data_IF_399335599639
#
_entry.id   IF_399335599639
#
_cell.length_a   1.000
_cell.length_b   1.000
_cell.length_c   1.000
_cell.angle_alpha   90.00
_cell.angle_beta   90.00
_cell.angle_gamma   90.00
#
_symmetry.space_group_name_H-M   'P 1'
#
loop_
_entity.id
_entity.type
_entity.pdbx_description
1 polymer ?
#
# COMPACT_ATOMS: atom_id res chain seq x y z
N UNK A 1 10.58 26.22 -10.20
CA UNK A 1 11.25 24.78 -9.97
C UNK A 1 12.44 25.71 -9.18
N UNK A 2 12.70 24.48 -8.00
CA UNK A 2 13.81 24.98 -7.03
C UNK A 2 14.95 23.46 -7.18
N UNK A 3 16.10 23.78 -7.36
CA UNK A 3 17.10 22.54 -8.03
C UNK A 3 16.68 21.51 -8.47
N UNK A 4 16.01 22.13 -10.00
CA UNK A 4 15.40 21.12 -10.87
C UNK A 4 13.78 20.16 -10.46
N UNK A 5 13.85 20.70 -9.01
CA UNK A 5 12.25 20.06 -8.68
C UNK A 5 10.82 21.05 -8.94
N UNK A 6 10.22 20.49 -9.08
CA UNK A 6 8.66 21.15 -9.27
C UNK A 6 8.11 21.27 -7.76
N UNK A 7 7.64 22.72 -7.41
CA UNK A 7 7.37 22.88 -6.35
C UNK A 7 5.69 23.06 -6.81
N UNK A 8 4.84 22.76 -5.50
CA UNK A 8 3.62 23.29 -5.64
C UNK A 8 3.47 23.99 -4.86
N UNK A 9 2.54 25.67 -4.34
CA UNK A 9 2.51 26.25 -3.89
C UNK A 9 1.19 26.47 -3.37
N UNK A 10 0.65 26.11 -2.34
CA UNK A 10 -1.17 26.25 -2.15
C UNK A 10 -1.08 27.78 -1.16
N UNK A 11 -1.94 28.19 -1.19
CA UNK A 11 -2.39 29.62 -0.57
C UNK A 11 -2.38 28.70 1.38
N UNK A 12 -2.35 29.74 2.05
CA UNK A 12 -2.53 29.09 3.91
C UNK A 12 -3.15 30.35 4.14
N UNK A 13 -4.55 30.13 4.84
CA UNK A 13 -4.92 31.47 5.25
C UNK A 13 -5.78 31.55 5.97
N UNK A 14 -5.38 32.62 7.28
CA UNK A 14 -5.89 32.37 8.84
C UNK A 14 -7.12 32.47 8.67
N UNK A 15 -7.99 32.45 7.53
CA UNK A 15 -9.49 32.22 7.95
C UNK A 15 -9.95 31.12 8.04
N UNK A 16 -8.83 30.04 7.79
CA UNK A 16 -8.84 28.26 7.77
C UNK A 16 -8.34 28.01 8.88
N UNK A 17 -7.51 28.60 9.71
CA UNK A 17 -6.95 28.21 10.92
C UNK A 17 -5.44 27.69 10.23
N UNK A 18 -5.31 28.50 9.40
CA UNK A 18 -3.57 27.98 8.51
C UNK A 18 -3.96 26.59 8.20
N UNK A 19 -4.72 25.73 7.95
CA UNK A 19 -5.30 24.62 7.43
C UNK A 19 -5.29 24.35 5.93
N UNK A 20 -4.46 24.00 5.50
CA UNK A 20 -5.18 23.57 3.88
C UNK A 20 -5.26 22.12 3.72
N UNK A 21 -6.18 21.33 2.86
CA UNK A 21 -6.53 19.99 2.33
C UNK A 21 -5.84 20.39 0.76
N UNK A 22 -4.86 18.92 0.20
CA UNK A 22 -4.33 18.96 -0.83
C UNK A 22 -4.74 18.16 -1.25
N UNK A 23 -5.39 18.57 -2.19
CA UNK A 23 -6.43 17.84 -3.24
C UNK A 23 -6.28 17.47 -4.56
N UNK A 24 -5.41 18.77 -4.84
CA UNK A 24 -4.53 19.26 -6.55
C UNK A 24 -2.86 18.57 -6.95
N UNK A 25 -2.61 18.07 -5.66
CA UNK A 25 -1.12 17.18 -6.18
C UNK A 25 -1.09 15.57 -6.53
N UNK A 26 -0.30 15.39 -7.80
CA UNK A 26 -0.05 13.90 -8.32
C UNK A 26 1.52 13.81 -8.36
N UNK A 27 1.52 12.91 -8.12
CA UNK A 27 3.10 11.91 -8.45
C UNK A 27 3.86 11.56 -9.65
N UNK A 28 3.93 12.52 -10.58
CA UNK A 28 4.66 12.04 -11.37
C UNK A 28 6.06 11.02 -11.76
N UNK A 29 5.37 9.73 -12.11
CA UNK A 29 7.04 9.50 -12.55
C UNK A 29 7.84 9.68 -13.77
N UNK A 30 8.88 10.01 -13.91
CA UNK A 30 10.15 10.01 -14.51
C UNK A 30 10.39 8.89 -15.16
N UNK A 31 11.18 8.60 -16.50
CA UNK A 31 11.18 7.51 -17.12
C UNK A 31 12.62 7.88 -16.25
N UNK A 32 13.28 6.08 -15.94
CA UNK A 32 15.06 6.47 -15.39
C UNK A 32 15.74 6.91 -16.24
N UNK A 33 15.83 6.45 -17.65
CA UNK A 33 16.88 6.89 -18.62
C UNK A 33 16.77 8.20 -18.84
N UNK A 34 15.58 9.19 -18.84
CA UNK A 34 15.57 10.49 -18.80
C UNK A 34 16.29 11.53 -17.49
N UNK A 35 16.21 10.14 -16.30
CA UNK A 35 16.60 10.70 -15.09
C UNK A 35 18.27 10.73 -15.13
N UNK A 36 18.51 9.56 -15.64
CA UNK A 36 20.04 8.99 -15.67
C UNK A 36 21.19 10.31 -16.77
N UNK A 37 20.10 10.26 -17.84
CA UNK A 37 20.98 11.43 -19.09
C UNK A 37 21.14 12.47 -18.39
N UNK A 38 20.16 12.84 -17.08
CA UNK A 38 19.99 14.67 -16.85
C UNK A 38 21.34 14.56 -15.50
N UNK A 39 21.10 13.90 -15.11
CA UNK A 39 22.02 13.75 -13.49
C UNK A 39 23.32 13.21 -13.23
N UNK A 40 23.47 12.15 -14.36
CA UNK A 40 24.69 11.64 -14.67
C UNK A 40 24.80 10.27 -13.45
N UNK A 41 23.28 9.82 -12.70
CA UNK A 41 23.67 8.86 -12.11
C UNK A 41 23.17 7.79 -12.68
N UNK A 42 23.24 6.60 -12.33
CA UNK A 42 23.11 5.18 -13.26
C UNK A 42 22.74 4.36 -12.05
N UNK A 43 21.88 3.63 -12.64
CA UNK A 43 21.01 2.47 -11.38
C UNK A 43 19.75 3.62 -10.81
N UNK A 44 19.63 4.15 -11.23
CA UNK A 44 18.22 5.48 -10.29
C UNK A 44 17.23 4.58 -9.92
N UNK A 45 16.74 3.56 -11.52
CA UNK A 45 15.44 2.70 -11.64
C UNK A 45 15.19 1.64 -10.42
N UNK A 46 16.48 1.09 -9.88
CA UNK A 46 16.41 -0.03 -9.48
C UNK A 46 16.07 -0.30 -7.94
N UNK A 47 15.62 1.04 -7.01
CA UNK A 47 15.51 0.85 -5.61
C UNK A 47 14.96 1.35 -4.85
N UNK A 48 14.47 2.45 -5.22
CA UNK A 48 13.64 3.73 -5.25
C UNK A 48 12.02 3.86 -5.72
N UNK A 49 10.64 3.35 -5.58
CA UNK A 49 9.94 3.87 -5.50
C UNK A 49 9.11 4.41 -4.35
N UNK A 50 9.47 4.54 -3.55
CA UNK A 50 9.09 5.09 -2.06
C UNK A 50 9.50 6.44 -2.18
N UNK A 51 8.38 7.31 -1.87
CA UNK A 51 8.34 8.40 -1.96
C UNK A 51 7.89 9.61 -0.92
N UNK A 52 8.12 10.68 -0.41
CA UNK A 52 7.12 11.90 1.00
C UNK A 52 6.88 12.52 -0.10
N UNK A 53 5.63 13.02 0.46
CA UNK A 53 5.61 14.60 0.51
C UNK A 53 6.54 15.35 1.45
N UNK A 54 6.97 16.32 1.10
CA UNK A 54 7.58 17.60 1.87
C UNK A 54 6.73 18.66 2.04
N UNK A 55 6.33 19.64 2.93
CA UNK A 55 5.85 20.47 3.02
C UNK A 55 6.87 21.46 3.85
N UNK A 56 6.43 22.62 3.24
CA UNK A 56 7.56 23.56 3.85
C UNK A 56 6.52 25.10 4.00
N UNK A 57 6.97 25.63 4.77
CA UNK A 57 6.65 27.29 5.02
C UNK A 57 7.22 28.05 5.32
N UNK A 58 7.25 29.23 4.97
CA UNK A 58 8.07 30.17 5.34
C UNK A 58 7.27 30.97 6.17
N UNK A 59 7.63 31.65 7.55
CA UNK A 59 7.23 32.77 8.66
C UNK A 59 7.95 33.58 8.51
N UNK A 60 7.29 34.86 8.32
CA UNK A 60 8.23 36.07 8.53
C UNK A 60 8.06 36.38 9.91
N UNK A 61 9.28 36.95 9.98
CA UNK A 61 10.21 37.79 11.78
C UNK A 61 9.71 38.70 11.70
N UNK A 62 9.58 39.64 12.75
CA UNK A 62 9.58 40.83 12.91
C UNK A 62 11.02 41.18 13.03
N UNK A 63 11.73 42.09 12.41
CA UNK A 63 12.86 42.23 12.02
C UNK A 63 13.39 41.84 10.49
N UNK A 64 12.29 41.13 9.16
CA UNK A 64 12.72 41.60 8.29
C UNK A 64 13.32 40.08 8.14
N UNK A 65 13.63 38.95 8.70
CA UNK A 65 13.69 37.54 8.45
C UNK A 65 12.86 36.68 8.37
N UNK A 66 13.22 35.20 7.70
CA UNK A 66 12.40 34.32 7.78
C UNK A 66 12.42 33.11 8.81
N UNK A 67 11.58 32.44 9.41
CA UNK A 67 11.75 31.45 10.06
C UNK A 67 11.09 30.34 9.37
N UNK A 68 11.56 29.24 8.40
CA UNK A 68 11.17 28.37 8.20
C UNK A 68 11.14 26.89 8.41
N UNK A 69 10.09 26.62 8.62
CA UNK A 69 9.26 25.17 9.03
C UNK A 69 9.56 24.17 7.47
N UNK A 70 9.91 23.00 8.29
CA UNK A 70 9.42 21.76 7.24
C UNK A 70 9.06 20.36 7.88
N UNK A 71 8.56 19.68 7.18
CA UNK A 71 7.84 18.38 7.54
C UNK A 71 7.56 17.21 6.38
N UNK A 72 7.55 16.03 6.66
CA UNK A 72 7.59 15.34 5.86
C UNK A 72 6.55 14.29 6.32
N UNK A 73 5.95 14.09 5.49
CA UNK A 73 5.20 13.15 5.28
C UNK A 73 5.18 11.56 5.41
N UNK A 74 4.56 10.50 5.88
CA UNK A 74 5.23 9.00 5.53
C UNK A 74 5.09 8.97 4.61
N UNK A 75 6.06 7.22 4.83
CA UNK A 75 6.59 7.37 3.24
C UNK A 75 5.16 6.37 2.11
N UNK A 76 5.08 6.58 0.92
CA UNK A 76 4.00 6.52 -0.12
C UNK A 76 5.00 5.29 -1.39
N UNK A 77 4.23 4.18 -1.05
CA UNK A 77 4.84 3.53 -2.40
C UNK A 77 4.41 4.04 -3.61
N UNK A 78 5.02 4.17 -3.93
CA UNK A 78 4.42 4.61 -5.46
C UNK A 78 5.05 3.19 -6.86
N UNK A 79 5.57 2.27 -6.20
CA UNK A 79 5.33 1.27 -7.25
C UNK A 79 4.06 1.12 -7.47
N UNK A 80 3.64 0.76 -9.15
CA UNK A 80 2.39 0.17 -9.58
C UNK A 80 2.35 -1.34 -8.39
N UNK A 81 1.67 -0.94 -7.36
CA UNK A 81 0.64 -2.43 -6.80
C UNK A 81 0.43 -3.28 -7.98
N UNK A 82 0.98 -4.11 -8.69
CA UNK A 82 0.36 -5.18 -9.07
C UNK A 82 -0.44 -5.55 -7.86
N UNK A 83 -2.12 -5.15 -7.84
CA UNK A 83 -3.02 -5.32 -7.14
C UNK A 83 -2.99 -6.80 -6.57
N UNK A 84 -2.35 -7.00 -5.66
CA UNK A 84 -2.12 -8.59 -5.27
C UNK A 84 -3.43 -9.18 -5.90
N UNK A 85 -2.79 -10.35 -6.85
CA UNK A 85 -3.59 -10.87 -7.75
C UNK A 85 -4.59 -11.50 -7.00
N UNK A 86 -5.99 -11.34 -6.68
CA UNK A 86 -6.71 -11.75 -5.78
C UNK A 86 -6.19 -13.02 -5.38
N UNK A 87 -5.85 -13.30 -4.00
CA UNK A 87 -6.13 -15.36 -4.11
C UNK A 87 -7.38 -15.78 -5.06
N UNK A 88 -7.56 -16.66 -5.67
CA UNK A 88 -7.88 -17.43 -7.05
C UNK A 88 -7.76 -18.47 -6.36
N UNK A 89 -9.12 -19.58 -5.96
CA UNK A 89 -9.17 -20.61 -5.50
C UNK A 89 -9.85 -21.33 -6.95
N UNK A 90 -8.72 -22.50 -7.57
CA UNK A 90 -9.07 -23.74 -8.57
C UNK A 90 -9.61 -24.36 -8.13
N UNK A 91 -9.35 -25.06 -7.15
CA UNK A 91 -9.70 -26.64 -6.43
C UNK A 91 -9.48 -26.83 -5.41
N UNK A 92 -10.62 -27.59 -4.85
CA UNK A 92 -10.44 -28.56 -3.25
C UNK A 92 -10.29 -30.16 -2.90
N UNK A 93 -9.37 -30.33 -2.15
CA UNK A 93 -9.54 -31.77 -2.19
C UNK A 93 -10.82 -32.46 -1.49
N UNK A 94 -11.23 -31.74 -0.68
CA UNK A 94 -12.40 -32.00 0.51
C UNK A 94 -13.70 -31.06 0.47
N UNK A 95 -15.10 -31.85 0.27
CA UNK A 95 -16.07 -30.76 0.17
C UNK A 95 -16.63 -31.24 1.03
N UNK A 96 -16.79 -31.87 1.87
CA UNK A 96 -17.36 -32.28 3.07
C UNK A 96 -16.54 -33.03 4.43
N UNK A 97 -17.13 -32.51 5.60
CA UNK A 97 -16.56 -32.66 6.90
C UNK A 97 -17.56 -32.89 7.88
N UNK A 98 -16.87 -33.65 9.18
CA UNK A 98 -18.01 -33.62 9.97
C UNK A 98 -17.69 -32.30 10.85
N UNK A 99 -19.02 -31.43 11.70
CA UNK A 99 -19.20 -30.42 12.10
C UNK A 99 -18.16 -30.44 13.64
N UNK A 100 -17.29 -31.32 13.89
CA UNK A 100 -16.30 -31.25 14.81
C UNK A 100 -14.89 -30.68 14.50
N UNK A 101 -15.07 -30.30 12.96
CA UNK A 101 -14.02 -29.85 12.31
C UNK A 101 -12.74 -30.89 12.49
N UNK A 102 -11.56 -30.34 12.21
CA UNK A 102 -10.15 -31.28 12.30
C UNK A 102 -9.83 -31.73 11.04
N UNK A 103 -10.28 -31.89 10.44
CA UNK A 103 -10.25 -32.45 9.13
C UNK A 103 -9.14 -31.78 7.90
N UNK A 104 -8.11 -32.59 7.43
CA UNK A 104 -7.00 -31.31 6.32
C UNK A 104 -8.40 -31.17 5.59
N UNK A 105 -7.49 -30.05 4.66
CA UNK A 105 -8.10 -29.56 3.71
C UNK A 105 -7.36 -28.69 2.72
N UNK A 106 -6.74 -28.98 1.22
CA UNK A 106 -5.78 -28.28 0.72
C UNK A 106 -6.46 -27.72 -0.23
N UNK A 107 -6.17 -26.31 -0.38
CA UNK A 107 -6.61 -25.22 -1.53
C UNK A 107 -5.84 -25.43 -2.81
N UNK A 108 -5.67 -26.22 -3.82
CA UNK A 108 -5.42 -25.56 -5.07
C UNK A 108 -5.61 -23.61 -5.85
N UNK A 109 -4.79 -23.08 -6.40
CA UNK A 109 -4.98 -21.55 -7.00
C UNK A 109 -3.72 -20.30 -6.83
N UNK A 110 -4.20 -19.46 -6.59
CA UNK A 110 -3.54 -18.57 -7.22
C UNK A 110 -2.94 -17.33 -6.57
N UNK A 111 -1.78 -16.91 -5.67
CA UNK A 111 -1.46 -15.76 -4.82
C UNK A 111 -1.99 -15.94 -3.83
N UNK A 112 -2.00 -17.30 -3.41
CA UNK A 112 -1.54 -17.30 -1.48
C UNK A 112 -0.40 -16.98 -1.17
N UNK A 113 -0.19 -16.25 -0.40
CA UNK A 113 0.88 -15.53 0.28
C UNK A 113 0.65 -15.94 1.88
N UNK A 114 1.78 -16.13 2.61
CA UNK A 114 2.07 -16.14 3.71
C UNK A 114 1.13 -15.52 4.65
N UNK A 115 0.35 -14.23 4.18
CA UNK A 115 -0.51 -13.36 5.00
C UNK A 115 -2.03 -13.81 4.49
N UNK A 116 -2.13 -15.07 3.36
CA UNK A 116 -3.46 -15.42 3.29
C UNK A 116 -4.27 -16.18 4.40
N UNK A 117 -5.27 -15.75 4.17
CA UNK A 117 -6.07 -16.18 5.37
C UNK A 117 -7.93 -17.39 4.94
N UNK A 118 -7.95 -18.34 5.32
CA UNK A 118 -9.45 -18.99 4.99
C UNK A 118 -10.65 -18.15 6.12
N UNK A 119 -11.62 -17.99 5.79
CA UNK A 119 -12.95 -17.58 6.31
C UNK A 119 -13.78 -18.54 6.12
N UNK A 120 -14.51 -19.61 7.08
CA UNK A 120 -15.61 -20.07 6.18
C UNK A 120 -17.11 -19.36 7.40
N UNK A 121 -17.76 -19.17 6.48
CA UNK A 121 -19.08 -18.78 6.17
C UNK A 121 -20.08 -19.37 5.91
N UNK A 122 -21.49 -18.96 6.90
CA UNK A 122 -22.57 -19.92 6.65
C UNK A 122 -23.27 -18.22 6.34
N UNK A 123 -24.01 -18.44 5.30
CA UNK A 123 -25.13 -17.57 4.15
C UNK A 123 -26.52 -18.02 4.77
N UNK A 124 -26.92 -16.76 5.30
CA UNK A 124 -28.43 -17.16 5.82
C UNK A 124 -28.79 -15.82 5.38
N UNK A 125 -30.38 -16.02 4.72
CA UNK A 125 -31.09 -15.00 4.04
C UNK A 125 -31.22 -13.82 4.69
N UNK A 126 -30.32 -12.66 4.79
CA UNK A 126 -30.40 -11.64 5.46
C UNK A 126 -28.61 -11.54 6.49
N UNK A 127 -28.31 -12.22 6.77
CA UNK A 127 -27.09 -12.26 7.84
C UNK A 127 -25.70 -13.13 7.37
N UNK A 128 -24.57 -12.44 7.55
CA UNK A 128 -23.52 -13.48 6.92
C UNK A 128 -22.71 -12.98 8.27
N UNK A 129 -22.75 -14.37 9.13
CA UNK A 129 -22.07 -14.60 10.41
C UNK A 129 -20.53 -15.12 9.96
N UNK A 130 -19.56 -15.30 10.41
CA UNK A 130 -17.88 -15.90 10.40
C UNK A 130 -18.53 -16.78 11.56
N UNK A 131 -18.23 -18.25 10.37
CA UNK A 131 -18.48 -19.52 11.44
C UNK A 131 -17.32 -19.57 12.89
N UNK A 132 -16.27 -19.81 12.24
CA UNK A 132 -14.47 -20.45 12.43
C UNK A 132 -13.54 -19.08 11.53
N UNK A 133 -12.25 -19.01 11.50
CA UNK A 133 -11.33 -18.74 11.13
C UNK A 133 -10.64 -19.78 11.71
N UNK A 134 -9.60 -20.53 10.40
CA UNK A 134 -9.02 -21.29 10.84
C UNK A 134 -7.31 -20.91 10.70
N UNK A 135 -6.55 -21.54 11.78
CA UNK A 135 -5.02 -21.11 11.38
C UNK A 135 -4.28 -22.11 10.86
N UNK A 136 -2.74 -21.45 10.35
CA UNK A 136 -2.23 -22.33 9.14
C UNK A 136 -1.61 -22.76 9.60
N UNK A 137 -0.95 -23.94 9.45
CA UNK A 137 -0.20 -25.40 9.90
C UNK A 137 1.06 -25.67 9.62
N UNK A 138 1.81 -24.80 8.18
CA UNK A 138 2.55 -25.10 7.29
C UNK A 138 3.17 -25.85 6.18
N UNK A 139 3.93 -26.39 5.37
CA UNK A 139 4.71 -25.03 4.60
C UNK A 139 4.23 -24.91 3.44
N UNK A 140 4.02 -23.74 2.65
CA UNK A 140 3.77 -23.77 0.88
C UNK A 140 4.90 -24.50 0.50
N UNK A 141 4.30 -25.84 -0.35
CA UNK A 141 4.68 -26.01 -1.54
C UNK A 141 3.63 -26.19 -2.41
N UNK A 142 3.75 -25.36 -3.61
CA UNK A 142 2.53 -25.46 -5.28
C UNK A 142 1.91 -25.11 -4.84
N UNK A 143 1.24 -23.67 -4.30
CA UNK A 143 0.11 -23.48 -4.16
C UNK A 143 -1.02 -23.90 -3.18
N UNK A 144 -0.70 -24.97 -2.77
CA UNK A 144 -1.66 -25.51 -1.35
C UNK A 144 -1.49 -24.84 -0.27
N UNK A 145 -2.56 -24.74 0.13
CA UNK A 145 -2.94 -24.26 1.85
C UNK A 145 -4.00 -26.12 2.51
N UNK A 146 -3.26 -25.74 3.52
CA UNK A 146 -3.82 -26.69 4.42
C UNK A 146 -4.59 -26.04 6.17
N UNK A 147 -5.79 -26.75 5.82
CA UNK A 147 -5.94 -26.55 7.38
C UNK A 147 -7.23 -27.53 7.97
N UNK A 148 -6.75 -27.35 9.87
CA UNK A 148 -7.70 -28.47 10.27
C UNK A 148 -8.56 -27.46 11.42
#
# INVERSE_FOLDING_TARGET
>A
MVNNTNVLEIPLEPKNNLRAVIDCAGILKLRNADIELRTGETDIGRKNTCVRLVFRVHIPHPGGQYVSLQVASLPIECSQRLAHQLPTVESQDVDRCLVLGGQQMILTGQNFTSYSKVVFTKNTPGEKFPINQSNYTKPFLHQQLCFT
#
